data_IF_366046058860
#
_entry.id   IF_366046058860
#
_cell.length_a   1.000
_cell.length_b   1.000
_cell.length_c   1.000
_cell.angle_alpha   90.00
_cell.angle_beta   90.00
_cell.angle_gamma   90.00
#
_symmetry.space_group_name_H-M   'P 1'
#
loop_
_entity.id
_entity.type
_entity.pdbx_description
1 polymer ?
#
# COMPACT_ATOMS: atom_id res chain seq x y z
N UNK A 1 -5.59 -15.99 24.71
CA UNK A 1 -5.36 -14.46 24.93
C UNK A 1 -4.98 -13.35 23.62
N UNK A 2 -5.29 -13.77 22.62
CA UNK A 2 -5.05 -13.23 21.62
C UNK A 2 -5.98 -12.08 21.26
N UNK A 3 -6.70 -11.94 22.19
CA UNK A 3 -8.22 -11.13 21.80
C UNK A 3 -7.95 -8.99 22.34
N UNK A 4 -6.50 -9.10 22.77
CA UNK A 4 -6.28 -8.06 23.40
C UNK A 4 -5.17 -7.93 22.26
N UNK A 5 -4.58 -7.99 21.32
CA UNK A 5 -3.73 -7.91 20.22
C UNK A 5 -4.64 -6.85 19.48
N UNK A 6 -6.08 -7.45 18.72
CA UNK A 6 -6.34 -6.50 17.74
C UNK A 6 -7.95 -6.65 18.17
N UNK A 7 -8.60 -5.97 18.80
CA UNK A 7 -10.15 -6.55 19.36
C UNK A 7 -11.21 -6.59 17.70
N UNK A 8 -12.29 -6.67 18.05
CA UNK A 8 -13.23 -6.32 16.46
C UNK A 8 -13.17 -4.93 16.07
N UNK A 9 -13.15 -3.82 16.76
CA UNK A 9 -13.56 -2.50 16.21
C UNK A 9 -12.16 -2.22 15.85
N UNK A 10 -11.16 -2.51 16.08
CA UNK A 10 -9.48 -2.26 15.60
C UNK A 10 -9.46 -3.14 14.51
N UNK A 11 -9.83 -4.32 14.82
CA UNK A 11 -9.27 -5.34 13.56
C UNK A 11 -10.36 -4.35 12.06
N UNK A 12 -11.87 -4.02 12.31
CA UNK A 12 -12.53 -3.57 11.54
C UNK A 12 -11.80 -2.03 10.76
N UNK A 13 -11.42 -1.22 11.28
CA UNK A 13 -10.69 0.00 11.16
C UNK A 13 -9.41 -0.68 10.53
N UNK A 14 -8.66 -1.77 11.12
CA UNK A 14 -7.50 -1.95 10.25
C UNK A 14 -7.90 -1.79 8.74
N UNK A 15 -8.70 -3.46 8.37
CA UNK A 15 -9.36 -3.62 7.76
C UNK A 15 -9.91 -2.98 6.35
N UNK A 16 -10.57 -1.45 6.88
CA UNK A 16 -11.03 -0.37 6.32
C UNK A 16 -9.49 0.50 5.94
N UNK A 17 -8.70 0.32 6.78
CA UNK A 17 -7.27 1.46 6.30
C UNK A 17 -6.99 0.11 5.55
N UNK A 18 -6.50 -0.47 5.10
CA UNK A 18 -5.83 -1.20 3.99
C UNK A 18 -7.10 -1.74 2.85
N UNK A 19 -8.26 -1.49 2.74
CA UNK A 19 -9.32 -1.05 1.61
C UNK A 19 -8.44 0.31 1.10
N UNK A 20 -8.68 1.19 2.01
CA UNK A 20 -8.27 2.40 1.29
C UNK A 20 -7.03 2.43 1.04
N UNK A 21 -5.92 2.20 1.15
CA UNK A 21 -4.58 1.84 0.76
C UNK A 21 -4.65 0.92 -0.75
N UNK A 22 -5.81 -0.02 -0.68
CA UNK A 22 -5.54 -0.26 -2.23
C UNK A 22 -6.53 0.27 -3.02
N UNK A 23 -7.04 0.93 -2.59
CA UNK A 23 -7.82 1.70 -3.63
C UNK A 23 -7.05 2.74 -4.15
N UNK A 24 -6.07 3.59 -3.36
CA UNK A 24 -5.16 4.53 -3.40
C UNK A 24 -4.02 3.99 -4.06
N UNK A 25 -3.91 2.90 -4.28
CA UNK A 25 -2.37 2.29 -4.70
C UNK A 25 -2.76 2.25 -6.50
N UNK A 26 -4.28 1.48 -6.25
CA UNK A 26 -4.74 1.53 -7.87
C UNK A 26 -4.90 2.29 -8.39
N UNK A 27 -5.31 4.01 -7.82
CA UNK A 27 -5.99 5.38 -8.46
C UNK A 27 -3.98 5.37 -8.85
N UNK A 28 -3.00 5.18 -8.23
CA UNK A 28 -1.77 6.13 -8.22
C UNK A 28 -1.00 5.11 -9.96
N UNK A 29 -1.39 3.88 -9.94
CA UNK A 29 -1.31 3.01 -10.82
C UNK A 29 -1.61 3.15 -12.27
N UNK A 30 -2.73 3.37 -12.38
CA UNK A 30 -3.98 4.15 -13.24
C UNK A 30 -3.43 5.48 -13.29
N UNK A 31 -2.99 6.43 -13.00
CA UNK A 31 -2.43 7.51 -13.50
C UNK A 31 -0.64 7.06 -13.78
N UNK A 32 -0.09 6.20 -13.00
CA UNK A 32 1.48 5.88 -13.49
C UNK A 32 0.89 5.06 -15.20
N UNK A 33 0.34 4.33 -15.19
CA UNK A 33 -0.03 4.20 -16.83
C UNK A 33 -0.91 4.56 -17.95
N UNK A 34 -1.36 5.95 -17.09
CA UNK A 34 -1.98 6.30 -18.04
C UNK A 34 -1.16 7.03 -19.23
N UNK A 35 -1.90 7.75 -20.19
CA UNK A 35 -1.00 8.36 -21.49
C UNK A 35 -0.01 9.19 -21.26
N UNK A 36 0.36 9.96 -20.02
CA UNK A 36 1.17 11.10 -20.31
C UNK A 36 2.43 10.06 -20.02
N UNK A 37 2.44 9.06 -19.41
CA UNK A 37 3.95 7.81 -19.15
C UNK A 37 4.20 7.39 -20.25
N UNK A 38 3.20 7.20 -21.19
CA UNK A 38 3.51 6.48 -22.19
C UNK A 38 4.56 7.14 -23.25
N UNK A 39 4.18 8.81 -23.14
CA UNK A 39 5.60 9.41 -23.92
C UNK A 39 6.58 9.48 -23.40
N UNK A 40 6.82 8.92 -22.31
CA UNK A 40 8.32 9.47 -21.47
C UNK A 40 9.10 8.55 -21.71
N UNK A 41 9.32 7.04 -22.51
CA UNK A 41 9.96 6.13 -22.69
C UNK A 41 10.74 5.38 -21.72
N UNK A 42 11.06 4.34 -21.63
CA UNK A 42 11.40 3.10 -20.94
C UNK A 42 11.93 3.80 -19.64
N UNK A 43 13.01 4.45 -19.41
CA UNK A 43 13.45 5.15 -17.81
C UNK A 43 12.32 5.71 -17.23
N UNK A 44 11.66 6.31 -17.58
CA UNK A 44 10.41 6.62 -16.76
C UNK A 44 9.18 5.42 -16.24
N UNK A 45 9.28 4.19 -17.38
CA UNK A 45 8.52 3.20 -16.69
C UNK A 45 9.49 2.47 -15.63
N UNK A 46 10.59 2.25 -15.90
CA UNK A 46 11.90 1.78 -15.16
C UNK A 46 11.07 2.76 -14.07
N UNK A 47 11.47 4.04 -13.60
CA UNK A 47 11.08 4.80 -12.82
C UNK A 47 9.81 4.85 -11.95
N UNK A 48 8.84 4.82 -12.13
CA UNK A 48 7.60 4.35 -12.13
C UNK A 48 7.20 2.83 -11.17
N UNK A 49 7.88 1.79 -12.10
CA UNK A 49 7.47 0.66 -11.52
C UNK A 49 9.05 0.40 -10.28
N UNK A 50 10.01 1.11 -9.82
CA UNK A 50 10.60 1.17 -8.81
C UNK A 50 9.62 1.96 -7.88
N UNK A 51 9.20 3.14 -7.66
CA UNK A 51 8.09 3.80 -7.00
C UNK A 51 6.79 2.76 -6.39
N UNK A 52 6.43 2.16 -7.71
CA UNK A 52 5.35 1.08 -6.82
C UNK A 52 5.94 0.36 -6.25
N UNK A 53 7.14 -0.34 -6.33
CA UNK A 53 7.53 -1.81 -5.43
C UNK A 53 7.57 -0.97 -4.17
N UNK A 54 8.63 0.06 -4.10
CA UNK A 54 8.72 0.79 -2.93
C UNK A 54 7.82 1.43 -1.88
N UNK A 55 6.45 1.47 -2.62
CA UNK A 55 5.11 1.96 -1.62
C UNK A 55 4.51 0.81 -1.15
N UNK A 56 4.71 -0.31 -1.84
CA UNK A 56 4.28 -1.64 -1.33
C UNK A 56 4.81 -2.24 -0.35
N UNK A 57 6.50 -1.82 -0.25
CA UNK A 57 7.33 -2.63 0.57
C UNK A 57 6.94 -1.43 1.81
N UNK A 58 7.18 -0.67 1.87
CA UNK A 58 6.60 0.70 2.45
C UNK A 58 5.68 -0.17 3.33
N UNK A 59 4.62 0.01 2.61
CA UNK A 59 3.06 -0.80 3.25
C UNK A 59 2.95 -1.93 4.48
N UNK A 60 4.13 -2.74 3.53
CA UNK A 60 4.29 -4.28 4.55
C UNK A 60 5.12 -3.75 5.44
N UNK A 61 5.81 -3.11 5.28
CA UNK A 61 6.80 -2.61 6.95
C UNK A 61 5.48 -2.25 7.87
N UNK A 62 4.95 -1.07 7.84
CA UNK A 62 4.14 -0.57 8.12
C UNK A 62 3.32 -1.69 8.75
N UNK A 63 2.45 -2.70 8.17
CA UNK A 63 1.61 -3.50 8.93
C UNK A 63 2.51 -4.29 9.48
N UNK A 64 3.88 -4.51 9.28
CA UNK A 64 4.70 -5.67 10.09
C UNK A 64 4.98 -4.91 11.58
N UNK A 65 4.72 -3.40 11.88
CA UNK A 65 5.08 -2.36 12.67
C UNK A 65 3.70 -2.61 13.39
N UNK A 66 2.40 -2.48 12.83
CA UNK A 66 1.59 -2.95 14.11
C UNK A 66 1.22 -3.95 14.73
N UNK A 67 1.90 -5.11 13.90
CA UNK A 67 1.78 -6.62 14.61
C UNK A 67 2.87 -6.72 15.45
N UNK A 68 3.94 -6.06 16.01
CA UNK A 68 5.23 -5.62 16.82
C UNK A 68 4.32 -5.31 18.19
N UNK A 69 3.18 -4.14 17.96
CA UNK A 69 3.08 -3.14 18.85
C UNK A 69 1.90 -3.76 19.39
N UNK A 70 1.33 -5.01 18.52
CA UNK A 70 0.17 -5.70 19.40
C UNK A 70 0.71 -7.03 19.57
N UNK A 71 1.68 -7.46 19.35
CA UNK A 71 1.75 -8.65 19.93
C UNK A 71 2.63 -8.62 21.68
#
# INVERSE_FOLDING_TARGET
MNSYILDAPSRTLLRDAQRQWLASRDADRAFEGGPWAQDQGSMMHVILNSAAVDRVRARTQALRGYLVVFE
#
